data_IF_147660860733
#
_entry.id   IF_147660860733
#
_cell.length_a   1.000
_cell.length_b   1.000
_cell.length_c   1.000
_cell.angle_alpha   90.00
_cell.angle_beta   90.00
_cell.angle_gamma   90.00
#
_symmetry.space_group_name_H-M   'P 1'
#
loop_
_entity.id
_entity.type
_entity.pdbx_description
1 polymer ?
#
# COMPACT_ATOMS: atom_id res chain seq x y z
N UNK A 1 -31.16 9.99 -8.90
CA UNK A 1 -30.32 9.06 -9.20
C UNK A 1 -29.35 9.09 -7.99
N UNK A 2 -28.81 7.92 -7.29
CA UNK A 2 -27.48 7.73 -6.53
C UNK A 2 -26.28 8.70 -7.32
N UNK A 3 -25.32 9.15 -6.10
CA UNK A 3 -24.16 9.43 -6.35
C UNK A 3 -23.34 8.48 -6.28
N UNK A 4 -22.98 8.12 -7.16
CA UNK A 4 -21.44 7.36 -7.36
C UNK A 4 -20.58 7.07 -6.92
N UNK A 5 -19.83 6.50 -6.02
CA UNK A 5 -18.56 6.40 -5.45
C UNK A 5 -18.16 5.15 -5.79
N UNK A 6 -16.82 5.24 -6.52
CA UNK A 6 -15.76 4.18 -6.99
C UNK A 6 -14.53 4.56 -5.66
N UNK A 7 -14.30 3.38 -5.52
CA UNK A 7 -13.21 3.03 -4.81
C UNK A 7 -12.05 1.75 -5.48
N UNK A 8 -10.93 2.32 -5.73
CA UNK A 8 -9.98 1.28 -6.25
C UNK A 8 -8.97 0.98 -5.57
N UNK A 9 -9.01 -0.36 -5.30
CA UNK A 9 -8.55 -0.80 -4.32
C UNK A 9 -9.18 -1.06 -2.93
N UNK A 10 -8.81 -2.05 -2.20
CA UNK A 10 -9.39 -2.98 -1.29
C UNK A 10 -8.00 -3.22 -0.26
N UNK A 11 -7.02 -2.57 -0.25
CA UNK A 11 -6.04 -2.61 0.86
C UNK A 11 -6.53 -2.40 2.07
N UNK A 12 -5.49 -1.28 3.60
CA UNK A 12 -6.00 -1.18 4.36
C UNK A 12 -6.48 0.10 4.13
N UNK A 13 -6.29 1.29 3.35
CA UNK A 13 -6.90 2.28 2.99
C UNK A 13 -7.96 2.01 2.33
N UNK A 14 -8.17 1.97 1.18
CA UNK A 14 -9.34 1.78 0.61
C UNK A 14 -10.99 1.42 0.99
N UNK A 15 -10.94 -0.50 1.76
CA UNK A 15 -11.55 -0.56 2.62
C UNK A 15 -11.99 0.15 3.62
N UNK A 16 -10.93 0.81 4.47
CA UNK A 16 -10.99 1.94 5.58
C UNK A 16 -11.86 2.99 4.75
N UNK A 17 -11.75 3.80 3.78
CA UNK A 17 -12.81 4.81 3.09
C UNK A 17 -14.08 4.13 2.58
N UNK A 18 -14.34 2.97 1.69
CA UNK A 18 -15.11 2.40 1.48
C UNK A 18 -16.50 2.09 3.06
N UNK A 19 -15.46 1.46 3.85
CA UNK A 19 -16.81 1.42 5.04
C UNK A 19 -17.45 2.52 5.86
N UNK A 20 -15.82 3.18 6.07
CA UNK A 20 -16.24 4.92 6.59
C UNK A 20 -17.34 5.43 6.06
N UNK A 21 -17.18 5.81 4.99
CA UNK A 21 -18.02 6.52 3.55
C UNK A 21 -19.92 5.29 3.83
N UNK A 22 -20.23 4.56 3.77
CA UNK A 22 -21.15 3.57 4.27
C UNK A 22 -21.89 3.77 5.44
N UNK A 23 -21.08 3.71 6.29
CA UNK A 23 -21.44 4.27 7.80
C UNK A 23 -22.00 6.04 7.65
N UNK A 24 -21.32 6.63 6.75
CA UNK A 24 -21.93 8.01 7.16
C UNK A 24 -22.97 8.33 6.13
N UNK A 25 -22.88 7.77 5.43
CA UNK A 25 -23.74 8.61 4.24
C UNK A 25 -25.16 7.45 3.96
N UNK A 26 -26.61 8.10 3.43
CA UNK A 26 -27.47 7.89 3.44
C UNK A 26 -27.68 6.73 2.25
N UNK A 27 -27.85 5.03 2.19
CA UNK A 27 -27.97 4.07 0.91
C UNK A 27 -28.59 4.29 0.09
N UNK A 28 -29.96 5.14 0.20
CA UNK A 28 -30.63 6.19 -0.88
C UNK A 28 -29.74 6.91 -1.94
N UNK A 29 -29.10 7.66 -0.94
CA UNK A 29 -28.24 8.36 -2.25
C UNK A 29 -26.78 8.19 -2.68
N UNK A 30 -26.45 7.37 -2.18
CA UNK A 30 -25.29 6.79 -2.82
C UNK A 30 -24.97 5.39 -3.13
N UNK A 31 -23.83 5.14 -4.25
CA UNK A 31 -24.13 4.11 -4.40
C UNK A 31 -22.54 3.71 -4.27
N UNK A 32 -21.81 2.82 -3.45
CA UNK A 32 -20.16 2.70 -3.71
C UNK A 32 -19.75 1.06 -3.85
N UNK A 33 -19.21 1.52 -4.97
CA UNK A 33 -18.03 0.04 -5.71
C UNK A 33 -16.94 0.42 -5.46
N UNK A 34 -16.38 -0.82 -4.45
CA UNK A 34 -15.32 -1.28 -4.36
C UNK A 34 -14.63 -2.11 -5.40
N UNK A 35 -13.44 -1.45 -6.10
CA UNK A 35 -12.91 -2.22 -7.25
C UNK A 35 -11.62 -3.04 -6.49
N UNK A 36 -11.31 -4.69 -6.76
CA UNK A 36 -10.29 -5.36 -6.09
C UNK A 36 -10.11 -6.25 -7.51
N UNK A 37 -8.72 -6.93 -7.28
CA UNK A 37 -8.42 -7.75 -8.27
C UNK A 37 -8.49 -9.09 -7.69
N UNK A 38 -8.09 -9.27 -6.35
CA UNK A 38 -8.02 -10.21 -5.07
C UNK A 38 -9.49 -10.20 -4.48
N UNK A 39 -9.84 -11.76 -3.89
CA UNK A 39 -11.27 -11.51 -3.58
C UNK A 39 -11.30 -11.38 -1.99
N UNK A 40 -9.90 -11.56 -1.49
CA UNK A 40 -9.70 -11.50 -0.21
C UNK A 40 -8.88 -10.08 0.55
N UNK A 41 -8.90 -9.43 1.56
CA UNK A 41 -8.08 -8.58 2.32
C UNK A 41 -6.98 -9.51 2.19
N UNK A 42 -5.53 -8.97 2.12
CA UNK A 42 -4.32 -8.93 1.92
C UNK A 42 -3.58 -8.17 3.20
N UNK A 43 -2.86 -8.63 4.56
CA UNK A 43 -2.13 -8.62 5.24
C UNK A 43 -1.01 -8.20 4.87
N UNK A 44 -0.87 -6.98 3.52
CA UNK A 44 0.66 -6.91 3.65
C UNK A 44 1.73 -6.75 4.34
N UNK A 45 1.64 -6.26 5.74
CA UNK A 45 2.49 -5.80 7.07
C UNK A 45 3.30 -7.17 7.02
N UNK A 46 2.41 -8.47 6.57
CA UNK A 46 2.78 -9.98 7.42
C UNK A 46 3.54 -10.72 5.78
N UNK A 47 3.37 -9.89 4.73
CA UNK A 47 4.18 -10.83 3.90
C UNK A 47 5.61 -11.42 3.67
N UNK A 48 6.51 -10.88 4.71
CA UNK A 48 7.49 -11.43 4.98
C UNK A 48 7.46 -12.53 5.82
N UNK A 49 5.99 -13.07 6.76
CA UNK A 49 5.91 -14.01 7.63
C UNK A 49 5.22 -15.34 6.45
N UNK A 50 4.58 -14.90 5.72
CA UNK A 50 3.89 -15.70 4.23
C UNK A 50 4.76 -16.23 3.85
N UNK A 51 6.21 -15.31 3.34
CA UNK A 51 7.18 -16.04 3.00
C UNK A 51 7.94 -17.10 3.30
N UNK A 52 8.01 -17.02 4.76
CA UNK A 52 8.61 -17.92 5.43
C UNK A 52 7.64 -19.54 5.87
N UNK A 53 6.46 -19.50 5.42
CA UNK A 53 5.52 -19.86 5.79
C UNK A 53 4.23 -20.15 6.55
N UNK A 54 4.46 -19.03 7.30
CA UNK A 54 3.36 -18.68 7.94
C UNK A 54 2.28 -18.70 7.52
N UNK A 55 0.81 -19.32 8.41
CA UNK A 55 -0.12 -19.03 7.50
C UNK A 55 -0.83 -17.60 8.14
N UNK A 56 -1.25 -17.35 7.03
CA UNK A 56 -2.56 -15.97 7.24
C UNK A 56 -3.94 -15.76 7.42
N UNK A 57 -4.72 -15.72 8.09
CA UNK A 57 -6.54 -15.67 8.41
C UNK A 57 -6.53 -15.11 6.73
N UNK A 58 -7.36 -15.57 5.98
CA UNK A 58 -8.24 -15.47 5.08
C UNK A 58 -9.19 -14.24 5.81
N UNK A 59 -9.58 -13.26 5.11
CA UNK A 59 -10.49 -12.20 5.29
C UNK A 59 -11.39 -12.17 3.66
N UNK A 60 -12.17 -12.69 3.43
CA UNK A 60 -13.00 -12.74 2.13
C UNK A 60 -14.37 -11.43 2.02
N UNK A 61 -13.63 -10.53 1.20
CA UNK A 61 -14.44 -9.41 1.39
C UNK A 61 -15.87 -9.57 1.16
N UNK A 62 -16.39 -10.61 0.70
CA UNK A 62 -18.23 -10.62 0.75
C UNK A 62 -18.10 -10.80 2.21
N UNK A 63 -17.49 -11.18 3.33
CA UNK A 63 -17.79 -11.64 4.58
C UNK A 63 -17.63 -10.25 5.15
N UNK A 64 -16.68 -9.52 4.72
CA UNK A 64 -15.96 -8.08 5.12
C UNK A 64 -16.53 -6.88 5.21
N UNK A 65 -17.47 -7.25 4.12
CA UNK A 65 -18.83 -5.83 3.58
C UNK A 65 -20.26 -6.65 3.35
N UNK A 66 -20.25 -7.42 3.92
CA UNK A 66 -22.05 -8.01 4.15
C UNK A 66 -22.53 -7.18 5.24
N UNK A 67 -23.76 -7.25 4.30
CA UNK A 67 -24.78 -5.89 4.71
C UNK A 67 -24.66 -4.36 4.95
N UNK A 68 -23.21 -4.23 4.68
CA UNK A 68 -22.92 -2.50 4.65
C UNK A 68 -23.38 -2.05 3.59
N UNK A 69 -23.96 -2.83 2.43
CA UNK A 69 -24.37 -1.78 0.89
C UNK A 69 -22.95 -1.14 0.13
N UNK A 70 -22.07 -1.91 0.26
CA UNK A 70 -20.83 -1.59 -0.26
C UNK A 70 -20.79 -2.77 -1.51
N UNK A 71 -20.99 -2.43 -3.06
CA UNK A 71 -20.39 -3.65 -3.77
C UNK A 71 -18.90 -3.93 -4.13
N UNK A 72 -19.21 -4.94 -3.94
CA UNK A 72 -17.55 -5.53 -4.25
C UNK A 72 -17.43 -5.62 -5.29
N UNK A 73 -16.42 -5.32 -6.33
CA UNK A 73 -16.06 -5.66 -7.86
C UNK A 73 -15.15 -6.10 -7.85
N UNK A 74 -14.91 -7.54 -8.15
CA UNK A 74 -13.51 -8.40 -7.93
C UNK A 74 -12.96 -8.21 -9.86
N UNK A 75 -12.00 -7.27 -9.98
CA UNK A 75 -11.50 -6.60 -11.26
C UNK A 75 -10.45 -6.00 -11.44
N UNK A 76 -9.19 -6.46 -12.10
CA UNK A 76 -8.05 -5.39 -12.60
C UNK A 76 -8.38 -4.22 -12.93
N UNK A 77 -7.55 -2.54 -12.08
CA UNK A 77 -8.08 -1.39 -12.95
C UNK A 77 -6.95 -1.24 -14.08
N UNK A 78 -7.17 -1.42 -14.93
CA UNK A 78 -6.69 -0.71 -16.47
C UNK A 78 -6.47 0.11 -16.75
N UNK A 79 -7.09 1.41 -16.58
CA UNK A 79 -7.26 2.59 -16.80
C UNK A 79 -7.84 3.43 -15.95
N UNK A 80 -7.84 4.93 -15.69
CA UNK A 80 -8.88 5.83 -15.14
C UNK A 80 -8.39 6.90 -16.03
N UNK A 81 -9.48 7.69 -16.68
CA UNK A 81 -10.01 8.44 -17.35
C UNK A 81 -10.70 9.64 -16.56
N UNK A 82 -9.79 10.83 -16.02
CA UNK A 82 -10.52 11.54 -14.86
C UNK A 82 -11.47 12.58 -15.67
N UNK A 83 -11.02 13.28 -16.76
CA UNK A 83 -11.82 14.04 -17.43
C UNK A 83 -13.34 13.69 -17.72
N UNK A 84 -13.05 12.52 -18.82
CA UNK A 84 -14.46 11.47 -18.56
C UNK A 84 -14.84 10.99 -17.21
N UNK A 85 -14.40 11.36 -16.46
CA UNK A 85 -15.11 10.24 -15.05
C UNK A 85 -15.38 8.89 -14.98
N UNK A 86 -14.49 7.95 -15.78
CA UNK A 86 -14.80 6.67 -16.08
C UNK A 86 -13.58 5.82 -15.50
N UNK A 87 -13.40 4.47 -15.25
CA UNK A 87 -12.41 3.71 -14.90
C UNK A 87 -12.23 2.52 -15.86
N UNK A 88 -11.57 2.43 -16.72
CA UNK A 88 -11.40 1.03 -17.25
C UNK A 88 -11.68 -0.04 -16.12
N UNK A 89 -11.99 -1.32 -16.39
CA UNK A 89 -11.45 -2.13 -15.55
C UNK A 89 -11.67 -3.69 -16.27
N UNK A 90 -10.70 -4.78 -15.63
CA UNK A 90 -10.69 -5.89 -16.47
C UNK A 90 -10.92 -6.92 -15.26
N UNK A 91 -12.22 -7.85 -16.00
CA UNK A 91 -12.70 -8.63 -15.38
C UNK A 91 -11.97 -9.51 -14.49
N UNK A 92 -11.69 -10.38 -13.43
CA UNK A 92 -10.79 -11.28 -12.78
C UNK A 92 -10.45 -12.50 -14.05
N UNK A 93 -11.46 -12.80 -14.50
CA UNK A 93 -11.32 -13.92 -15.54
C UNK A 93 -11.03 -13.90 -17.11
N UNK A 94 -10.65 -12.52 -17.25
CA UNK A 94 -10.53 -11.97 -18.33
C UNK A 94 -11.35 -11.89 -19.37
N UNK A 95 -12.28 -12.24 -18.99
CA UNK A 95 -14.18 -12.06 -19.83
C UNK A 95 -14.00 -10.59 -20.54
N UNK A 96 -13.03 -9.80 -20.48
CA UNK A 96 -13.64 -8.37 -21.09
C UNK A 96 -12.89 -7.16 -20.21
N UNK A 97 -13.33 -5.82 -20.92
CA UNK A 97 -13.07 -4.59 -20.36
C UNK A 97 -14.38 -4.40 -19.77
N UNK A 98 -14.63 -3.44 -18.99
CA UNK A 98 -15.50 -2.32 -18.79
C UNK A 98 -15.45 -1.38 -18.13
N UNK A 99 -16.40 -0.65 -18.27
CA UNK A 99 -15.76 1.32 -17.96
C UNK A 99 -17.27 1.41 -16.61
N UNK A 100 -16.87 1.87 -15.85
CA UNK A 100 -17.29 1.87 -14.70
C UNK A 100 -17.36 3.53 -14.48
N UNK A 101 -18.66 4.35 -14.47
CA UNK A 101 -18.66 5.91 -14.29
C UNK A 101 -18.44 6.45 -13.08
N UNK A 102 -17.93 7.19 -12.45
CA UNK A 102 -18.05 7.68 -11.29
C UNK A 102 -18.54 9.12 -11.51
N UNK A 103 -19.01 9.49 -10.02
CA UNK A 103 -19.38 11.33 -9.60
C UNK A 103 -18.34 11.64 -8.35
N UNK A 104 -17.88 10.44 -8.00
CA UNK A 104 -16.21 10.45 -6.85
C UNK A 104 -15.70 9.59 -7.35
N UNK A 105 -14.59 9.12 -7.06
CA UNK A 105 -13.18 8.24 -7.31
C UNK A 105 -12.42 8.65 -6.06
N UNK A 106 -12.20 7.41 -5.63
CA UNK A 106 -11.15 6.81 -4.19
C UNK A 106 -9.90 6.47 -4.75
N UNK A 107 -8.80 6.84 -5.70
CA UNK A 107 -8.01 5.87 -5.72
C UNK A 107 -7.15 5.46 -4.67
N UNK A 108 -7.26 4.19 -4.60
CA UNK A 108 -6.67 3.73 -3.26
C UNK A 108 -5.45 2.58 -3.42
N UNK A 109 -5.03 2.45 -4.81
CA UNK A 109 -4.37 1.15 -5.29
C UNK A 109 -2.75 0.77 -4.63
N UNK A 110 -2.50 1.86 -3.72
CA UNK A 110 -1.42 1.57 -3.39
C UNK A 110 0.04 1.57 -3.93
N UNK A 111 0.88 0.89 -3.52
CA UNK A 111 2.14 0.45 -4.41
C UNK A 111 2.56 -0.94 -4.43
N UNK A 112 3.20 -0.87 -5.00
CA UNK A 112 4.10 -2.50 -6.08
C UNK A 112 5.38 -2.68 -5.48
N UNK A 113 6.10 -3.66 -5.86
CA UNK A 113 7.43 -3.64 -5.52
C UNK A 113 8.61 -2.71 -6.91
N UNK A 114 9.38 -2.45 -6.27
CA UNK A 114 10.15 -1.33 -7.58
C UNK A 114 11.65 -2.44 -7.59
N UNK A 115 11.71 -2.60 -8.36
CA UNK A 115 13.65 -3.35 -9.05
C UNK A 115 14.54 -1.44 -9.30
N UNK A 116 13.68 -0.55 -9.03
CA UNK A 116 14.60 0.90 -8.92
C UNK A 116 15.62 0.77 -10.46
N UNK A 117 15.57 0.04 -11.57
CA UNK A 117 16.29 0.05 -12.95
C UNK A 117 17.69 -0.51 -12.39
N UNK A 118 17.60 -1.53 -11.43
CA UNK A 118 18.70 -2.32 -11.14
C UNK A 118 18.80 -3.98 -12.00
N UNK A 119 20.21 -3.71 -13.12
CA UNK A 119 19.89 -5.03 -14.21
C UNK A 119 19.81 -5.87 -13.13
N UNK A 120 18.73 -6.81 -14.06
CA UNK A 120 18.93 -8.69 -13.50
C UNK A 120 17.74 -8.48 -12.19
N UNK A 121 17.47 -7.36 -12.09
CA UNK A 121 16.15 -7.51 -10.47
C UNK A 121 15.08 -8.38 -10.81
N UNK A 122 14.76 -7.83 -12.13
CA UNK A 122 13.15 -8.36 -12.64
C UNK A 122 13.41 -9.93 -12.41
N UNK A 123 14.60 -10.19 -13.19
CA UNK A 123 14.89 -12.00 -13.48
C UNK A 123 15.21 -12.75 -12.50
N UNK A 124 15.65 -12.29 -11.64
CA UNK A 124 16.71 -13.10 -10.49
C UNK A 124 16.19 -12.62 -8.70
N UNK A 125 15.90 -11.51 -8.79
CA UNK A 125 15.05 -11.48 -7.54
C UNK A 125 13.75 -11.74 -6.96
N UNK A 126 13.29 -11.86 -5.86
CA UNK A 126 12.23 -12.49 -5.05
C UNK A 126 11.58 -10.96 -4.71
N UNK A 127 10.41 -10.95 -4.49
CA UNK A 127 9.64 -9.16 -3.73
C UNK A 127 8.74 -9.71 -2.87
N UNK A 128 8.81 -9.40 -1.85
CA UNK A 128 7.85 -9.66 -0.51
C UNK A 128 6.51 -8.09 -0.46
N UNK A 129 6.55 -7.14 -1.76
CA UNK A 129 5.39 -6.55 -1.74
C UNK A 129 3.93 -6.98 -2.09
N UNK A 130 3.73 -8.04 -2.06
CA UNK A 130 2.31 -8.31 -2.55
C UNK A 130 2.42 -10.22 -2.17
N UNK A 131 1.30 -10.87 -2.09
CA UNK A 131 1.22 -12.15 -1.74
C UNK A 131 1.83 -13.06 -3.05
N UNK A 132 1.89 -13.14 -4.24
CA UNK A 132 2.29 -13.56 -5.01
C UNK A 132 3.29 -13.76 -5.20
N UNK A 133 4.48 -12.66 -4.65
CA UNK A 133 5.87 -12.95 -4.50
C UNK A 133 5.68 -13.28 -3.41
N UNK A 134 5.55 -13.09 -2.35
CA UNK A 134 5.36 -13.95 -0.89
C UNK A 134 5.84 -15.47 -1.13
N UNK A 135 4.69 -15.81 -1.59
CA UNK A 135 4.46 -17.16 -2.29
C UNK A 135 5.75 -17.63 -3.42
N UNK A 136 5.62 -17.02 -4.32
CA UNK A 136 7.10 -17.66 -4.57
C UNK A 136 8.07 -17.68 -3.99
N UNK A 137 8.94 -17.06 -3.16
CA UNK A 137 9.87 -16.73 -2.33
C UNK A 137 10.12 -18.06 -1.47
N UNK A 138 8.55 -17.97 -1.25
CA UNK A 138 7.96 -19.13 0.06
C UNK A 138 8.40 -20.43 -0.58
N UNK A 139 8.31 -20.64 -1.58
CA UNK A 139 8.61 -22.49 -2.47
C UNK A 139 10.16 -22.10 -2.57
N UNK A 140 10.49 -21.17 -2.94
CA UNK A 140 11.98 -21.17 -3.04
C UNK A 140 12.67 -21.54 -1.97
N UNK A 141 12.70 -20.98 -1.23
CA UNK A 141 13.26 -20.91 0.36
C UNK A 141 12.67 -22.49 0.72
N UNK A 142 11.40 -22.90 0.62
CA UNK A 142 11.41 -24.37 0.82
C UNK A 142 12.45 -25.17 0.26
N UNK A 143 12.95 -24.83 -1.36
CA UNK A 143 14.23 -25.71 -1.94
C UNK A 143 15.38 -25.92 -1.27
N UNK A 144 15.39 -24.83 -0.87
CA UNK A 144 17.16 -24.38 0.15
C UNK A 144 17.18 -25.79 0.65
N UNK A 145 18.89 -26.02 0.36
CA UNK A 145 19.79 -26.89 0.81
C UNK A 145 20.13 -25.97 2.15
N UNK A 146 20.85 -26.95 3.11
CA UNK A 146 21.37 -26.03 4.21
C UNK A 146 22.79 -25.40 3.88
N UNK A 147 23.33 -24.16 4.78
CA UNK A 147 24.17 -23.52 4.04
C UNK A 147 24.41 -22.67 2.90
N UNK A 148 23.03 -22.72 2.08
CA UNK A 148 22.78 -21.81 0.91
C UNK A 148 22.74 -20.57 1.23
N UNK A 149 22.85 -19.77 0.80
CA UNK A 149 23.09 -18.16 0.95
C UNK A 149 21.75 -17.59 0.73
N UNK A 150 21.09 -16.87 1.45
CA UNK A 150 20.27 -15.72 0.96
C UNK A 150 20.60 -14.48 1.23
N UNK A 151 20.58 -13.99 0.34
CA UNK A 151 20.66 -12.26 0.28
C UNK A 151 19.38 -11.20 0.37
N UNK A 152 19.18 -10.45 1.17
CA UNK A 152 18.42 -9.56 1.20
C UNK A 152 18.64 -8.15 1.09
N UNK A 153 18.07 -7.69 -0.17
CA UNK A 153 18.47 -5.90 -0.69
C UNK A 153 17.97 -5.07 -0.22
N UNK A 154 18.35 -4.11 1.08
CA UNK A 154 17.24 -3.31 2.17
C UNK A 154 17.49 -3.32 2.90
N UNK A 155 18.26 -1.62 3.78
CA UNK A 155 18.00 -1.82 5.16
C UNK A 155 17.38 -1.54 5.86
N UNK A 156 16.19 -1.29 5.09
CA UNK A 156 14.59 -0.50 5.54
C UNK A 156 14.00 -1.49 6.40
N UNK A 157 12.73 -0.87 6.89
CA UNK A 157 11.65 -1.93 7.95
C UNK A 157 11.74 -3.47 7.02
N UNK A 158 11.31 -3.30 5.93
CA UNK A 158 11.20 -4.42 5.05
C UNK A 158 11.47 -5.65 4.82
N UNK A 159 13.19 -4.88 4.74
CA UNK A 159 13.98 -5.72 4.74
C UNK A 159 14.55 -6.13 6.20
N UNK A 160 14.63 -5.65 6.74
CA UNK A 160 15.07 -6.47 8.62
C UNK A 160 14.34 -7.20 8.71
N UNK A 161 12.81 -6.86 8.55
CA UNK A 161 11.99 -8.30 8.89
C UNK A 161 11.84 -9.17 8.27
N UNK A 162 12.40 -9.24 6.54
CA UNK A 162 12.56 -10.18 5.85
C UNK A 162 13.43 -11.09 6.66
N UNK A 163 14.50 -10.24 6.64
CA UNK A 163 15.88 -11.19 6.52
C UNK A 163 15.83 -11.59 8.17
N UNK A 164 15.43 -10.99 9.40
CA UNK A 164 15.13 -11.84 10.41
C UNK A 164 13.75 -12.80 10.67
N UNK A 165 13.02 -12.87 10.07
CA UNK A 165 11.99 -13.63 9.98
C UNK A 165 12.85 -14.73 9.09
N UNK A 166 13.57 -15.33 7.78
CA UNK A 166 14.06 -15.99 7.35
C UNK A 166 15.25 -16.48 8.29
N UNK A 167 16.00 -15.72 9.10
CA UNK A 167 17.24 -16.48 9.91
C UNK A 167 16.50 -17.22 11.06
N UNK A 168 15.45 -16.36 11.42
CA UNK A 168 14.69 -17.32 12.91
C UNK A 168 14.43 -18.63 12.43
N UNK A 169 13.54 -18.69 11.24
CA UNK A 169 12.60 -19.71 10.51
C UNK A 169 13.71 -20.94 9.98
N UNK A 170 14.70 -20.19 9.45
CA UNK A 170 15.20 -21.27 8.73
C UNK A 170 16.95 -21.09 8.82
N UNK A 171 17.18 -21.13 10.37
CA UNK A 171 18.62 -21.05 10.78
C UNK A 171 20.16 -21.72 10.20
N UNK A 172 19.42 -22.96 9.44
CA UNK A 172 20.27 -23.84 8.36
C UNK A 172 20.75 -23.13 7.36
N UNK A 173 19.95 -21.89 6.85
CA UNK A 173 20.18 -20.74 5.66
C UNK A 173 21.87 -19.73 6.02
N UNK A 174 22.51 -19.40 5.28
CA UNK A 174 23.66 -18.41 5.33
C UNK A 174 23.25 -17.00 4.85
N UNK A 175 22.47 -16.13 5.96
CA UNK A 175 21.27 -14.97 5.39
C UNK A 175 22.42 -13.66 5.59
N UNK A 176 22.31 -12.82 4.70
CA UNK A 176 23.14 -11.99 4.54
C UNK A 176 21.94 -10.45 4.12
N UNK A 177 22.10 -8.92 4.80
CA UNK A 177 21.18 -8.15 4.49
C UNK A 177 22.26 -6.96 3.82
N UNK A 178 22.15 -6.22 2.42
CA UNK A 178 22.82 -5.83 1.79
C UNK A 178 21.97 -4.11 1.80
N UNK A 179 22.60 -3.12 2.49
CA UNK A 179 22.48 -1.73 2.92
C UNK A 179 23.05 -0.90 2.51
N UNK A 180 22.66 -0.42 1.51
CA UNK A 180 23.74 1.50 0.41
C UNK A 180 23.95 2.35 1.47
N UNK A 181 22.96 2.12 3.11
CA UNK A 181 23.26 3.79 3.96
C UNK A 181 24.17 2.40 5.30
N UNK A 182 24.41 3.37 6.18
CA UNK A 182 24.57 2.81 7.46
C UNK A 182 23.73 2.11 7.89
N UNK A 183 23.58 0.81 8.59
CA UNK A 183 22.55 -0.24 8.98
C UNK A 183 22.22 0.22 10.54
N UNK A 184 20.63 0.62 10.46
CA UNK A 184 19.80 1.06 11.20
C UNK A 184 20.22 2.73 11.77
N UNK A 185 20.73 3.72 10.78
CA UNK A 185 21.25 5.19 10.84
C UNK A 185 19.82 6.24 11.18
N UNK A 186 19.00 5.76 10.43
CA UNK A 186 17.55 5.84 10.81
C UNK A 186 17.22 5.25 12.56
N UNK A 187 17.39 5.06 13.33
CA UNK A 187 17.32 4.67 14.60
C UNK A 187 18.23 5.64 15.40
N UNK A 188 17.74 5.42 16.65
CA UNK A 188 18.52 5.87 18.19
C UNK A 188 19.62 5.21 18.39
N UNK A 189 20.41 5.10 18.68
CA UNK A 189 21.39 4.54 19.54
C UNK A 189 21.32 2.84 20.00
N UNK A 190 20.34 3.97 20.76
CA UNK A 190 19.65 2.19 21.58
C UNK A 190 18.95 1.27 20.40
N UNK A 191 18.15 1.70 19.78
CA UNK A 191 17.57 1.11 18.48
C UNK A 191 18.41 0.61 17.67
N UNK A 192 19.57 1.06 16.90
CA UNK A 192 20.44 0.27 16.45
C UNK A 192 21.51 -0.37 17.30
N UNK A 193 21.63 -0.35 18.52
CA UNK A 193 22.70 -1.16 19.37
C UNK A 193 21.48 -2.93 19.37
N UNK A 194 20.12 -2.70 19.55
CA UNK A 194 19.35 -4.05 19.96
C UNK A 194 19.16 -4.39 18.32
N UNK A 195 18.82 -3.67 17.49
CA UNK A 195 18.85 -4.16 15.85
C UNK A 195 20.42 -4.91 15.77
N UNK A 196 21.15 -4.98 15.53
CA UNK A 196 22.86 -5.15 15.93
C UNK A 196 23.06 -6.16 16.26
N UNK A 197 22.68 -6.45 17.55
CA UNK A 197 22.49 -7.71 18.67
C UNK A 197 21.59 -8.41 17.94
N UNK A 198 20.48 -8.25 17.60
CA UNK A 198 19.74 -9.72 17.36
C UNK A 198 20.02 -10.06 16.02
N UNK A 199 20.42 -9.24 15.36
CA UNK A 199 21.47 -9.36 13.95
C UNK A 199 22.52 -10.46 14.02
N UNK A 200 23.10 -10.15 14.87
CA UNK A 200 24.23 -10.89 14.97
C UNK A 200 23.80 -12.80 16.25
N UNK A 201 23.10 -12.12 16.81
CA UNK A 201 22.13 -13.30 17.39
C UNK A 201 21.53 -14.63 16.45
N UNK A 202 21.01 -14.07 15.45
CA UNK A 202 20.18 -14.59 14.07
C UNK A 202 21.86 -14.54 13.15
N UNK A 203 22.98 -14.87 13.24
CA UNK A 203 23.86 -15.12 12.05
C UNK A 203 24.21 -13.93 11.01
N UNK A 204 23.16 -13.12 11.21
CA UNK A 204 23.27 -12.50 9.87
C UNK A 204 23.81 -11.92 9.25
N UNK A 205 24.66 -12.08 8.57
CA UNK A 205 25.73 -11.14 7.99
C UNK A 205 25.41 -9.96 7.43
N UNK A 206 25.78 -8.91 7.55
CA UNK A 206 25.70 -7.16 7.29
C UNK A 206 26.42 -6.66 6.32
N UNK A 207 26.45 -6.12 5.00
CA UNK A 207 27.48 -5.53 4.24
C UNK A 207 26.58 -4.16 4.28
N UNK A 208 27.26 -2.86 5.13
CA UNK A 208 27.10 -1.62 5.26
C UNK A 208 27.45 -0.98 4.00
N UNK A 209 27.17 0.59 3.80
CA UNK A 209 28.21 1.00 2.95
C UNK A 209 28.37 0.35 1.50
N UNK A 210 26.99 -0.84 1.00
CA UNK A 210 27.24 -1.17 -0.20
C UNK A 210 26.37 -0.88 -1.13
N UNK A 211 26.27 -0.33 -2.51
CA UNK A 211 25.63 -0.06 -3.45
C UNK A 211 25.26 -1.37 -3.97
N UNK A 212 24.43 -2.16 -4.34
CA UNK A 212 23.57 -3.59 -5.53
C UNK A 212 24.04 -2.11 -6.52
N UNK A 213 24.98 -3.08 -7.72
CA UNK A 213 24.83 -2.78 -9.28
C UNK A 213 24.31 -3.56 -10.00
N UNK A 214 23.96 -4.82 -9.68
CA UNK A 214 23.44 -5.95 -10.71
C UNK A 214 22.92 -6.99 -9.93
N UNK A 215 21.47 -7.59 -10.10
CA UNK A 215 21.13 -9.23 -9.25
C UNK A 215 21.87 -10.01 -10.68
N UNK A 216 22.18 -11.13 -10.45
CA UNK A 216 22.66 -12.19 -11.13
C UNK A 216 21.70 -13.59 -10.51
N UNK A 217 21.52 -15.01 -11.24
CA UNK A 217 21.47 -16.14 -10.94
C UNK A 217 21.88 -16.61 -9.75
N UNK A 218 22.69 -16.41 -8.97
CA UNK A 218 23.87 -17.05 -8.39
C UNK A 218 24.43 -16.04 -6.96
N UNK A 219 24.44 -14.56 -7.33
CA UNK A 219 24.88 -13.71 -6.48
C UNK A 219 24.75 -12.09 -6.67
N UNK A 220 24.78 -11.38 -5.92
CA UNK A 220 24.03 -9.90 -5.89
C UNK A 220 25.87 -9.09 -6.27
N UNK A 221 25.94 -8.19 -7.59
CA UNK A 221 26.89 -7.78 -7.70
C UNK A 221 26.86 -6.08 -6.56
N UNK A 222 27.96 -5.84 -6.10
CA UNK A 222 28.06 -4.35 -5.57
C UNK A 222 29.08 -3.55 -6.09
N UNK A 223 29.27 -2.27 -5.72
CA UNK A 223 30.43 -1.50 -5.56
C UNK A 223 31.57 -2.17 -5.15
N UNK A 224 31.57 -3.03 -4.36
CA UNK A 224 32.46 -3.87 -3.91
C UNK A 224 32.89 -5.50 -4.41
N UNK A 225 33.11 -5.96 -3.49
CA UNK A 225 33.35 -7.40 -3.53
C UNK A 225 31.84 -7.96 -3.88
N UNK A 226 31.21 -8.93 -5.25
CA UNK A 226 29.88 -9.74 -4.76
C UNK A 226 29.59 -10.38 -4.09
N UNK A 227 28.86 -10.31 -3.47
CA UNK A 227 28.06 -11.34 -2.59
C UNK A 227 27.14 -12.36 -3.09
N UNK A 228 27.66 -14.15 -2.87
CA UNK A 228 26.78 -14.91 -3.00
C UNK A 228 25.31 -14.87 -2.92
N UNK A 229 24.66 -15.42 -3.42
CA UNK A 229 22.95 -15.52 -2.96
C UNK A 229 22.15 -16.65 -3.87
N UNK A 230 21.65 -17.71 -3.51
CA UNK A 230 21.28 -18.98 -3.92
C UNK A 230 19.65 -18.48 -3.93
N UNK A 231 19.31 -17.29 -3.13
CA UNK A 231 18.42 -16.46 -3.35
C UNK A 231 18.22 -14.83 -2.75
N UNK A 232 17.99 -14.09 -4.01
CA UNK A 232 17.97 -12.41 -3.55
C UNK A 232 16.79 -12.04 -3.55
N UNK A 233 16.38 -11.58 -1.84
CA UNK A 233 15.06 -10.68 -1.50
C UNK A 233 15.29 -9.35 -1.84
N UNK A 234 14.29 -8.81 -2.72
CA UNK A 234 14.42 -7.29 -3.20
C UNK A 234 13.51 -6.80 -2.46
N UNK A 235 14.00 -5.48 -1.15
CA UNK A 235 13.42 -5.25 -0.24
C UNK A 235 13.69 -3.36 -0.64
N UNK A 236 13.76 -3.04 -1.52
CA UNK A 236 14.29 -1.44 -1.62
C UNK A 236 13.44 -1.06 -2.26
N UNK A 237 12.28 0.05 -1.19
CA UNK A 237 11.69 1.07 -1.88
C UNK A 237 9.85 0.69 -2.51
N UNK A 238 9.30 1.23 -2.68
CA UNK A 238 7.91 0.92 -3.02
C UNK A 238 7.77 1.77 -4.92
N UNK A 239 7.02 1.17 -5.62
CA UNK A 239 6.57 2.30 -6.79
C UNK A 239 5.07 2.05 -6.74
N UNK A 240 4.63 3.51 -6.67
CA UNK A 240 2.72 3.34 -7.31
C UNK A 240 2.51 2.85 -8.86
N UNK A 241 1.00 2.29 -8.85
CA UNK A 241 1.25 1.82 -9.80
C UNK A 241 0.86 2.88 -11.01
N UNK A 242 1.85 2.97 -12.45
CA UNK A 242 1.78 3.78 -13.78
C UNK A 242 0.09 4.14 -13.99
N UNK A 243 -0.94 3.88 -12.86
CA UNK A 243 -2.06 4.11 -14.07
C UNK A 243 -2.24 5.72 -13.66
N UNK A 244 -2.18 6.33 -12.77
CA UNK A 244 -2.20 7.40 -12.65
C UNK A 244 -1.27 8.61 -13.25
N UNK A 245 -0.54 8.17 -13.88
CA UNK A 245 0.95 8.90 -14.94
C UNK A 245 0.14 8.66 -15.55
N UNK A 246 -0.31 7.40 -16.67
CA UNK A 246 -0.96 7.87 -17.69
C UNK A 246 -2.45 8.39 -17.71
N UNK A 247 -3.29 8.80 -16.71
CA UNK A 247 -4.13 9.61 -16.79
C UNK A 247 -3.60 11.39 -16.64
N UNK A 248 -4.94 11.89 -16.83
CA UNK A 248 -4.35 13.42 -16.74
C UNK A 248 -4.61 14.29 -15.84
N UNK A 249 -4.77 12.92 -14.15
CA UNK A 249 -4.36 13.36 -12.56
C UNK A 249 -2.42 14.06 -12.80
N UNK A 250 -2.68 15.19 -12.31
CA UNK A 250 -2.01 15.72 -11.78
C UNK A 250 -1.08 14.61 -10.63
N UNK A 251 0.72 14.12 -11.29
CA UNK A 251 1.30 13.02 -10.30
C UNK A 251 2.58 13.79 -10.22
N UNK A 252 3.45 13.34 -9.06
CA UNK A 252 4.67 13.97 -8.30
C UNK A 252 5.61 13.13 -9.24
N UNK A 253 7.26 13.41 -9.16
CA UNK A 253 7.95 12.59 -10.32
C UNK A 253 8.14 11.35 -9.27
N UNK A 254 7.50 11.12 -8.62
CA UNK A 254 7.55 9.75 -8.27
C UNK A 254 6.26 8.75 -8.88
N UNK A 255 5.42 9.28 -9.21
CA UNK A 255 3.72 8.85 -9.95
C UNK A 255 3.04 9.07 -8.94
N UNK A 256 3.03 9.71 -7.44
CA UNK A 256 2.01 9.96 -6.78
C UNK A 256 0.81 11.09 -7.24
N UNK A 257 -0.49 10.54 -6.93
CA UNK A 257 -1.36 11.97 -7.14
C UNK A 257 -0.85 12.74 -5.85
N UNK A 258 -1.23 14.19 -6.91
CA UNK A 258 -1.10 15.39 -6.02
C UNK A 258 -2.35 15.76 -5.36
N UNK A 259 -2.37 15.52 -3.87
CA UNK A 259 -3.50 16.01 -2.91
C UNK A 259 -3.61 17.22 -2.19
N UNK A 260 -4.63 17.93 -2.21
CA UNK A 260 -5.10 18.94 -0.95
C UNK A 260 -4.76 18.18 0.30
N UNK A 261 -4.98 19.00 1.24
CA UNK A 261 -5.05 18.90 2.86
C UNK A 261 -6.56 17.44 3.14
N UNK A 262 -7.17 17.49 1.98
CA UNK A 262 -8.46 16.74 2.48
C UNK A 262 -8.13 15.55 1.51
N UNK A 263 -7.41 15.24 1.02
CA UNK A 263 -7.21 14.27 0.11
C UNK A 263 -7.50 14.42 -0.92
N UNK A 264 -7.82 15.45 -1.46
CA UNK A 264 -8.17 15.75 -2.40
C UNK A 264 -7.57 16.29 -3.71
N UNK A 265 -7.17 15.68 -5.24
CA UNK A 265 -6.80 15.75 -6.06
C UNK A 265 -6.96 17.45 -6.38
N UNK A 266 -5.21 17.75 -6.66
CA UNK A 266 -5.17 19.14 -7.06
C UNK A 266 -5.74 19.65 -8.52
N UNK A 267 -5.97 18.76 -9.34
CA UNK A 267 -6.25 18.66 -10.75
C UNK A 267 -7.62 18.34 -11.16
N UNK A 268 -8.09 17.39 -10.30
CA UNK A 268 -9.81 16.73 -10.34
C UNK A 268 -10.41 16.92 -9.07
N UNK A 269 -10.92 17.93 -9.07
CA UNK A 269 -11.62 17.35 -7.68
C UNK A 269 -12.77 17.04 -7.28
N UNK A 270 -13.24 15.75 -8.52
CA UNK A 270 -14.01 14.43 -7.93
C UNK A 270 -12.97 13.47 -7.43
N UNK A 271 -11.70 13.55 -7.59
CA UNK A 271 -10.87 12.14 -7.70
C UNK A 271 -9.76 12.73 -5.96
N UNK A 272 -10.33 12.10 -5.15
CA UNK A 272 -9.34 11.80 -3.91
C UNK A 272 -8.06 10.42 -3.99
N UNK A 273 -7.29 10.63 -3.27
CA UNK A 273 -5.72 9.43 -3.40
C UNK A 273 -5.18 9.08 -1.98
N UNK A 274 -5.58 8.33 -1.78
CA UNK A 274 -4.95 8.08 -0.17
C UNK A 274 -3.95 6.74 -0.07
N UNK A 275 -3.31 6.59 0.72
CA UNK A 275 -2.11 5.70 1.21
C UNK A 275 -1.01 6.08 0.01
N UNK A 276 -0.53 5.02 -0.22
CA UNK A 276 1.25 5.20 -1.32
C UNK A 276 0.43 5.75 -2.56
N UNK A 277 -0.53 5.71 -2.94
CA UNK A 277 -0.53 6.41 -4.19
C UNK A 277 -0.66 7.82 -4.32
N UNK A 278 -1.13 8.44 -3.00
CA UNK A 278 -1.05 9.90 -2.52
C UNK A 278 0.12 10.31 -2.31
N UNK A 279 0.93 11.80 -2.79
CA UNK A 279 1.84 12.63 -2.80
C UNK A 279 0.59 13.74 -1.53
N UNK A 280 0.85 13.42 -0.25
CA UNK A 280 0.52 14.65 1.15
C UNK A 280 1.86 14.97 1.76
N UNK A 281 1.30 16.28 2.24
CA UNK A 281 2.45 17.02 2.97
C UNK A 281 2.07 16.44 4.73
N UNK A 282 2.74 16.44 4.81
CA UNK A 282 2.84 16.12 6.54
C UNK A 282 3.94 17.43 7.08
N UNK A 283 4.23 16.73 8.47
CA UNK A 283 4.62 17.88 9.39
C UNK A 283 5.81 18.45 8.51
N UNK A 284 6.02 19.53 8.73
CA UNK A 284 7.37 20.54 7.97
C UNK A 284 7.20 20.14 6.77
N UNK A 285 6.38 20.21 6.13
CA UNK A 285 6.24 20.07 4.65
C UNK A 285 7.00 19.20 3.49
N UNK A 286 7.54 18.12 4.45
CA UNK A 286 7.62 16.99 4.14
C UNK A 286 6.81 15.58 3.46
N UNK A 287 7.02 15.09 2.39
CA UNK A 287 5.88 13.59 1.98
C UNK A 287 6.09 12.73 3.43
N UNK A 288 4.84 12.51 3.64
CA UNK A 288 4.12 11.13 4.11
C UNK A 288 5.36 10.23 3.75
N UNK A 289 5.73 9.29 4.56
CA UNK A 289 5.76 7.94 3.91
C UNK A 289 4.95 7.22 3.37
N UNK A 290 5.35 6.11 2.45
CA UNK A 290 4.89 5.23 2.24
C UNK A 290 4.32 3.84 2.76
N UNK A 291 3.16 4.11 3.76
CA UNK A 291 2.79 3.10 5.27
C UNK A 291 1.19 3.38 6.12
N UNK A 292 1.11 1.71 6.60
CA UNK A 292 -0.17 1.88 6.86
C UNK A 292 0.37 3.05 8.21
N UNK A 293 1.09 3.65 8.69
CA UNK A 293 0.95 4.44 9.53
C UNK A 293 0.55 5.72 9.34
N UNK A 294 0.71 6.39 7.79
CA UNK A 294 0.10 7.79 6.86
C UNK A 294 -0.99 7.20 6.70
N UNK A 295 -1.29 6.36 5.75
CA UNK A 295 -2.07 5.48 5.16
C UNK A 295 -4.06 5.45 5.77
N UNK A 296 -3.84 4.62 6.94
CA UNK A 296 -5.30 4.70 7.23
C UNK A 296 -5.61 6.30 8.02
N UNK A 297 -4.73 7.17 8.28
CA UNK A 297 -5.60 8.74 8.84
C UNK A 297 -5.61 8.85 7.38
N UNK A 298 -4.64 9.03 6.29
CA UNK A 298 -5.32 9.41 5.34
C UNK A 298 -6.70 9.20 4.75
N UNK A 299 -7.03 8.13 4.61
CA UNK A 299 -8.02 7.23 4.65
C UNK A 299 -9.42 7.90 5.27
N UNK A 300 -9.23 8.19 6.65
CA UNK A 300 -10.51 8.79 7.06
C UNK A 300 -10.48 9.46 7.16
N UNK A 301 -9.40 11.03 6.41
CA UNK A 301 -9.44 11.98 6.24
C UNK A 301 -10.43 12.51 4.42
N UNK A 302 -9.87 11.02 3.79
CA UNK A 302 -10.38 11.63 2.59
C UNK A 302 -12.14 10.90 2.82
N UNK A 303 -12.78 9.87 3.19
CA UNK A 303 -13.91 9.56 3.80
C UNK A 303 -14.66 10.85 4.76
N UNK A 304 -14.05 11.12 5.45
CA UNK A 304 -14.61 12.59 6.18
C UNK A 304 -15.05 13.45 5.44
N UNK A 305 -13.97 14.12 4.59
CA UNK A 305 -14.00 15.02 3.63
C UNK A 305 -14.74 14.99 2.58
N UNK A 306 -14.92 13.80 1.70
CA UNK A 306 -16.02 13.25 0.76
C UNK A 306 -17.60 13.61 1.59
N UNK A 307 -17.70 12.96 2.94
CA UNK A 307 -19.28 12.84 3.04
C UNK A 307 -19.67 14.59 3.63
N UNK A 308 -18.77 15.20 4.02
CA UNK A 308 -18.76 16.64 4.18
C UNK A 308 -18.94 17.25 3.00
N UNK A 309 -18.21 17.27 2.38
CA UNK A 309 -19.10 17.58 1.11
C UNK A 309 -20.48 17.32 0.55
N UNK A 310 -20.42 15.84 0.38
CA UNK A 310 -22.02 15.44 0.05
C UNK A 310 -23.31 15.95 1.04
N UNK A 311 -22.83 16.19 2.02
CA UNK A 311 -23.93 16.41 2.98
C UNK A 311 -23.89 17.81 3.36
N UNK A 312 -22.74 19.20 3.12
CA UNK A 312 -23.48 20.41 3.61
C UNK A 312 -22.12 20.72 5.02
N UNK A 313 -21.28 19.87 5.23
CA UNK A 313 -20.93 19.28 6.35
C UNK A 313 -19.48 20.11 7.12
N UNK A 314 -18.94 20.29 7.45
CA UNK A 314 -17.51 20.88 8.03
C UNK A 314 -16.57 20.24 7.62
N UNK A 315 -15.65 20.25 6.39
CA UNK A 315 -14.71 19.81 6.64
C UNK A 315 -13.48 19.12 7.47
N UNK A 316 -13.11 18.25 7.40
CA UNK A 316 -11.96 17.84 8.67
C UNK A 316 -10.86 18.38 8.71
N UNK A 317 -10.34 18.60 9.84
CA UNK A 317 -8.79 19.21 9.97
C UNK A 317 -7.76 18.31 10.79
N UNK A 318 -7.94 16.89 10.03
CA UNK A 318 -6.78 15.93 10.36
C UNK A 318 -5.04 16.32 10.44
N UNK A 319 -4.32 16.69 11.32
CA UNK A 319 -2.92 16.75 10.86
C UNK A 319 -2.24 15.28 11.55
N UNK A 320 -2.13 15.08 10.18
CA UNK A 320 -1.10 13.43 10.12
C UNK A 320 0.31 13.48 10.62
N UNK A 321 0.58 12.88 11.53
CA UNK A 321 2.13 13.62 12.41
C UNK A 321 2.28 11.45 12.45
N UNK A 322 3.92 11.26 13.08
CA UNK A 322 4.07 10.00 13.69
C UNK A 322 4.16 10.08 14.79
N UNK A 323 4.25 9.19 15.04
CA UNK A 323 4.28 9.06 17.03
C UNK A 323 5.31 7.34 17.24
N UNK A 324 5.67 7.00 16.21
CA UNK A 324 6.82 5.41 16.14
C UNK A 324 6.64 4.72 14.77
N UNK A 325 7.77 4.11 14.83
CA UNK A 325 8.06 2.97 13.96
C UNK A 325 8.00 1.78 14.37
N UNK A 326 7.32 0.58 13.73
CA UNK A 326 7.06 -0.61 14.79
C UNK A 326 7.87 -1.47 13.97
N UNK A 327 8.91 -2.13 14.29
CA UNK A 327 9.42 -3.16 13.51
C UNK A 327 9.65 -4.72 14.13
N UNK A 328 9.18 -5.78 13.43
CA UNK A 328 9.19 -7.10 13.90
C UNK A 328 11.16 -7.31 13.70
N UNK A 329 11.54 -7.93 14.81
CA UNK A 329 12.83 -8.47 14.28
C UNK A 329 12.59 -10.20 14.51
N UNK A 330 11.90 -10.79 13.39
CA UNK A 330 11.30 -12.29 14.12
C UNK A 330 10.47 -12.39 14.99
N UNK A 331 9.93 -13.41 15.20
CA UNK A 331 9.19 -13.54 16.13
C UNK A 331 8.93 -13.66 18.04
N UNK A 332 10.40 -13.17 18.28
CA UNK A 332 10.67 -13.26 19.57
C UNK A 332 10.88 -11.94 20.28
N UNK A 333 11.61 -11.49 18.78
CA UNK A 333 12.26 -10.20 19.32
C UNK A 333 11.29 -8.95 18.62
N UNK A 334 11.82 -7.76 18.60
CA UNK A 334 10.88 -6.70 18.06
C UNK A 334 12.15 -5.36 18.47
N UNK A 335 11.50 -4.47 17.46
CA UNK A 335 11.61 -2.84 17.95
C UNK A 335 10.70 -1.95 17.82
N UNK A 336 10.22 -0.91 19.08
CA UNK A 336 9.47 0.29 18.77
C UNK A 336 10.03 1.43 18.77
N UNK A 337 10.81 1.69 17.69
CA UNK A 337 11.79 3.44 17.33
C UNK A 337 10.26 4.60 17.49
N UNK A 338 10.42 5.45 18.99
CA UNK A 338 9.71 6.48 18.70
C UNK A 338 10.36 7.71 18.27
N UNK A 339 9.29 8.49 17.70
CA UNK A 339 9.98 9.54 16.43
C UNK A 339 8.98 10.57 17.01
N UNK A 340 9.59 11.90 16.43
CA UNK A 340 8.94 13.11 16.08
C UNK A 340 7.86 12.72 15.53
N UNK A 341 6.84 13.78 15.15
CA UNK A 341 5.95 14.47 14.53
C UNK A 341 6.03 14.16 13.09
N UNK A 342 7.22 14.68 12.55
CA UNK A 342 8.07 14.59 11.05
C UNK A 342 8.87 13.22 10.86
N UNK A 343 8.62 12.49 12.11
CA UNK A 343 9.39 10.79 11.66
C UNK A 343 10.84 11.03 12.53
N UNK A 344 11.33 11.32 12.65
CA UNK A 344 12.74 11.68 12.96
C UNK A 344 13.14 10.84 14.45
N UNK A 345 13.77 10.42 14.36
CA UNK A 345 13.90 9.05 15.81
C UNK A 345 14.13 9.88 17.06
N UNK A 346 13.22 9.61 18.19
CA UNK A 346 13.91 10.00 19.65
C UNK A 346 14.57 9.09 20.10
N UNK A 347 15.48 9.62 21.44
CA UNK A 347 16.76 8.64 22.01
C UNK A 347 15.68 7.50 22.32
N UNK A 348 14.04 7.53 22.95
CA UNK A 348 14.01 6.64 23.50
C UNK A 348 13.02 5.12 22.17
N UNK A 349 13.69 4.00 22.66
CA UNK A 349 12.99 3.06 22.15
C UNK A 349 12.40 2.13 22.94
N UNK A 350 11.38 0.92 22.60
CA UNK A 350 10.93 0.26 23.22
C UNK A 350 11.55 -1.35 22.16
N UNK A 351 12.39 -2.28 23.42
CA UNK A 351 12.93 -3.52 22.04
C UNK A 351 12.40 -4.95 22.96
N UNK A 352 13.06 -6.17 22.26
CA UNK A 352 12.82 -7.10 23.02
C UNK A 352 11.46 -7.82 22.54
N UNK A 353 11.02 -8.92 23.63
CA UNK A 353 9.73 -9.48 23.71
C UNK A 353 8.53 -8.60 23.94
N UNK A 354 8.72 -7.57 24.02
CA UNK A 354 7.50 -6.62 25.12
C UNK A 354 7.71 -5.90 23.40
N UNK A 355 8.32 -5.30 23.08
CA UNK A 355 8.14 -4.91 21.90
C UNK A 355 7.56 -5.80 20.67
N UNK A 356 8.12 -6.82 20.41
CA UNK A 356 7.37 -8.05 19.51
C UNK A 356 6.15 -8.13 19.93
N UNK A 357 5.32 -8.28 20.99
CA UNK A 357 4.47 -8.54 21.41
C UNK A 357 3.32 -7.32 21.14
N UNK A 358 3.72 -5.85 21.46
CA UNK A 358 3.32 -4.57 21.26
C UNK A 358 3.13 -4.52 19.26
N UNK A 359 4.03 -4.62 18.42
CA UNK A 359 3.82 -5.07 17.10
C UNK A 359 3.03 -6.18 16.73
N UNK A 360 2.67 -7.05 16.86
CA UNK A 360 1.54 -7.93 16.22
C UNK A 360 0.30 -7.90 17.36
N UNK A 361 0.21 -6.83 18.40
CA UNK A 361 -1.17 -5.87 18.90
C UNK A 361 -1.73 -5.18 17.86
N UNK A 362 -0.34 -4.43 17.43
CA UNK A 362 -0.69 -3.20 16.22
C UNK A 362 -1.60 -4.16 14.83
N UNK A 363 -0.71 -5.21 14.58
CA UNK A 363 -0.56 -5.60 13.60
C UNK A 363 -2.44 -6.46 13.30
N UNK A 364 -2.39 -6.93 14.48
CA UNK A 364 -3.71 -7.50 14.87
C UNK A 364 -5.20 -6.62 14.34
N UNK A 365 -4.53 -5.24 15.68
CA UNK A 365 -5.46 -4.38 15.59
C UNK A 365 -5.47 -3.52 14.28
N UNK A 366 -5.04 -3.29 12.95
CA UNK A 366 -4.90 -2.93 12.27
C UNK A 366 -5.70 -3.87 11.33
N UNK A 367 -5.52 -4.86 10.75
CA UNK A 367 -6.12 -6.15 10.36
C UNK A 367 -8.06 -6.39 10.78
N UNK A 368 -8.21 -6.44 12.43
CA UNK A 368 -9.49 -6.41 12.90
C UNK A 368 -10.34 -4.90 12.56
N UNK A 369 -9.58 -3.52 12.31
CA UNK A 369 -10.28 -2.55 11.96
C UNK A 369 -10.53 -1.99 10.28
N UNK A 370 -9.77 -3.04 9.39
CA UNK A 370 -10.20 -3.32 8.18
C UNK A 370 -11.12 -4.37 8.07
N UNK A 371 -11.12 -5.40 8.83
CA UNK A 371 -11.95 -6.56 8.76
C UNK A 371 -13.66 -5.83 9.52
N UNK A 372 -13.50 -4.81 9.67
CA UNK A 372 -14.91 -3.97 10.70
C UNK A 372 -15.00 -2.90 9.70
N UNK A 373 -15.36 -2.71 9.15
CA UNK A 373 -14.97 -1.12 8.08
C UNK A 373 -15.66 -0.41 8.55
N UNK A 374 -16.90 -0.55 9.18
CA UNK A 374 -18.17 0.36 9.58
C UNK A 374 -17.91 0.26 11.55
N UNK A 375 -17.21 -0.22 11.82
CA UNK A 375 -16.95 -0.19 13.45
C UNK A 375 -16.20 0.97 13.80
N UNK A 376 -16.22 1.56 15.05
CA UNK A 376 -15.78 2.51 15.75
C UNK A 376 -16.22 4.10 15.15
N UNK A 377 -16.78 4.08 14.00
CA UNK A 377 -17.45 5.22 13.23
C UNK A 377 -18.66 5.92 14.10
N UNK A 378 -18.61 6.78 14.53
CA UNK A 378 -19.54 7.46 15.88
C UNK A 378 -20.86 8.11 14.95
N UNK A 379 -21.94 7.45 13.93
CA UNK A 379 -22.36 7.67 12.92
C UNK A 379 -24.19 7.99 12.92
N UNK A 380 -24.84 8.85 13.16
CA UNK A 380 -26.04 8.80 12.17
C UNK A 380 -25.67 8.65 11.15
N UNK A 381 -26.36 8.39 9.76
CA UNK A 381 -26.38 8.30 8.43
C UNK A 381 -27.32 9.93 7.91
N UNK A 382 -26.16 10.40 7.19
CA UNK A 382 -26.81 11.74 6.46
C UNK A 382 -26.89 11.40 5.48
N UNK A 383 -28.42 12.36 5.02
CA UNK A 383 -28.73 12.84 3.46
C UNK A 383 -27.80 13.44 2.73
N UNK A 384 -27.69 13.05 1.23
CA UNK A 384 -26.88 14.18 0.55
C UNK A 384 -27.57 15.52 -0.12
N UNK A 385 -27.10 16.95 0.49
CA UNK A 385 -27.66 17.97 -0.18
C UNK A 385 -27.25 18.24 -1.75
N UNK A 386 -26.86 17.56 -1.91
CA UNK A 386 -26.07 17.98 -3.75
C UNK A 386 -27.16 16.80 -4.38
N UNK A 387 -27.67 17.33 -5.07
CA UNK A 387 -28.64 16.86 -6.19
C UNK A 387 -27.67 15.95 -7.06
N UNK A 388 -27.62 14.49 -7.57
CA UNK A 388 -26.32 14.04 -8.79
C UNK A 388 -26.47 14.85 -9.50
N UNK A 389 -25.11 15.53 -10.14
CA UNK A 389 -24.82 16.33 -11.13
C UNK A 389 -25.65 15.01 -12.62
N UNK A 390 -26.64 15.65 -13.52
CA UNK A 390 -26.51 15.05 -14.90
C UNK A 390 -25.15 14.68 -16.16
N UNK A 391 -24.82 13.31 -15.58
CA UNK A 391 -23.78 13.05 -16.47
C UNK A 391 -24.14 13.42 -17.99
N UNK A 392 -23.14 14.22 -18.36
CA UNK A 392 -22.65 14.73 -19.64
C UNK A 392 -23.15 13.47 -20.60
N UNK A 393 -23.55 13.36 -21.28
CA UNK A 393 -23.64 12.44 -22.60
C UNK A 393 -23.48 13.08 -23.37
N UNK A 394 -22.47 12.40 -24.59
CA UNK A 394 -21.47 12.87 -25.55
C UNK A 394 -22.42 12.97 -26.03
N UNK A 395 -22.87 14.66 -26.68
CA UNK A 395 -23.43 15.30 -27.79
C UNK A 395 -23.35 14.08 -29.57
N UNK A 396 -24.52 13.59 -29.52
CA UNK A 396 -23.94 12.46 -30.89
C UNK A 396 -23.61 13.67 -31.77
N UNK A 397 -22.67 13.19 -32.67
CA UNK A 397 -22.72 14.00 -34.16
C UNK A 397 -23.46 13.92 -34.70
N UNK A 398 -23.70 15.66 -35.34
CA UNK A 398 -24.58 15.19 -36.44
C UNK A 398 -23.74 15.19 -37.44
N UNK A 399 -24.33 13.50 -38.20
CA UNK A 399 -23.99 13.07 -39.77
C UNK A 399 -24.63 13.71 -40.62
N UNK A 400 -23.74 15.18 -41.35
CA UNK A 400 -24.28 15.73 -42.13
C UNK A 400 -24.30 14.78 -43.67
N UNK A 401 -26.19 14.53 -43.80
CA UNK A 401 -26.69 14.33 -44.92
C UNK A 401 -26.74 15.55 -45.68
N UNK A 402 -26.07 15.53 -46.87
CA UNK A 402 -25.58 15.92 -47.88
C UNK A 402 -26.09 15.62 -49.19
N UNK A 403 -27.40 16.12 -49.36
CA UNK A 403 -28.56 15.38 -50.88
C UNK A 403 -27.79 15.63 -52.01
N UNK A 404 -27.31 14.70 -52.78
CA UNK A 404 -27.57 14.87 -53.91
C UNK A 404 -28.45 15.89 -54.84
N UNK A 405 -28.16 17.07 -55.58
CA UNK A 405 -28.73 17.43 -56.68
C UNK A 405 -27.94 18.01 -57.55
N UNK A 406 -28.17 17.09 -58.93
CA UNK A 406 -28.38 17.89 -60.11
C UNK A 406 -27.74 19.03 -60.53
N UNK A 407 -26.65 18.63 -61.91
CA UNK A 407 -26.84 18.93 -63.39
C UNK A 407 -25.70 18.41 -64.32
#
# INVERSE_FOLDING_TARGET
MQHRIVVLGAGYTGAGVAGRLAKRLHRADVAITLVNAESDFIERVRMHQLAVGQELRSRPFDEMFAGTGIEVKLAEVAGVDADRRTVTVTDAHGAGQQELAYDTLVYALGSGWNPQGVPGTAEHAHEIAGRPGALRLRERLARLDAGQPVVIVGGGLTGLEAATEIAETRPDLDVALVARGGFGDWLSDKGRAHLRKVCAGLGITVHEHTAVTAVEADRVLTDGTPVPAAVTVWATGFAVHPIAEASTLEVSGTGQIVVDGTMRSVSHPEVYAVGDAALVAGPGDKPLRMSCASGVPTAWQAADAIAARLTGGKLPKIEIRYYQQCISLGRKEGLIQFVTADDQALPKALTGRIAAVYKEIICKGAAWAVAHPTVGVPVRRRRTTQPAQPTLTAKATPTDATAEATA
#
